data_IF_230680463518
#
_entry.id   IF_230680463518
#
_cell.length_a   1.000
_cell.length_b   1.000
_cell.length_c   1.000
_cell.angle_alpha   90.00
_cell.angle_beta   90.00
_cell.angle_gamma   90.00
#
_symmetry.space_group_name_H-M   'P 1'
#
loop_
_entity.id
_entity.type
_entity.pdbx_description
1 polymer ?
#
# COMPACT_ATOMS: atom_id res chain seq x y z
N UNK A 1 -5.29 59.53 -20.90
CA UNK A 1 -5.95 58.56 -21.01
C UNK A 1 -5.33 57.41 -19.50
N UNK A 2 -6.19 57.16 -19.25
CA UNK A 2 -5.92 55.78 -18.48
C UNK A 2 -5.50 54.46 -19.01
N UNK A 3 -4.40 53.92 -18.14
CA UNK A 3 -4.14 52.77 -19.10
C UNK A 3 -4.85 51.94 -17.97
N UNK A 4 -5.67 51.20 -18.93
CA UNK A 4 -6.87 50.03 -18.40
C UNK A 4 -5.83 48.97 -18.01
N UNK A 5 -4.69 48.25 -17.93
CA UNK A 5 -3.94 47.30 -17.80
C UNK A 5 -3.75 47.15 -16.22
N UNK A 6 -4.69 47.00 -15.27
CA UNK A 6 -4.10 46.60 -14.11
C UNK A 6 -3.73 45.62 -13.57
N UNK A 7 -2.08 45.49 -13.95
CA UNK A 7 -1.12 44.72 -13.20
C UNK A 7 -1.30 44.40 -11.25
N UNK A 8 -0.89 43.32 -10.56
CA UNK A 8 -0.57 42.97 -9.54
C UNK A 8 0.12 43.94 -8.74
N UNK A 9 0.15 44.65 -7.68
CA UNK A 9 1.08 44.95 -6.63
C UNK A 9 2.18 43.72 -6.18
N UNK A 10 3.28 44.55 -5.62
CA UNK A 10 4.26 43.73 -5.12
C UNK A 10 3.72 43.01 -3.86
N UNK A 11 3.09 44.20 -3.38
CA UNK A 11 2.11 43.75 -2.10
C UNK A 11 1.24 42.89 -2.42
N UNK A 12 0.28 42.52 -2.98
CA UNK A 12 -0.32 41.85 -3.26
C UNK A 12 0.21 40.26 -3.85
N UNK A 13 1.29 40.46 -4.28
CA UNK A 13 1.85 38.95 -5.20
C UNK A 13 2.77 38.48 -3.52
N UNK A 14 3.30 39.22 -2.96
CA UNK A 14 4.44 38.85 -1.29
C UNK A 14 3.05 37.84 -0.58
N UNK A 15 1.75 38.68 -0.37
CA UNK A 15 0.66 38.20 0.66
C UNK A 15 0.37 37.19 -0.03
N UNK A 16 0.36 36.40 -1.78
CA UNK A 16 -0.40 35.73 -2.22
C UNK A 16 0.87 34.35 -1.66
N UNK A 17 1.66 34.56 -2.22
CA UNK A 17 3.18 33.65 -2.06
C UNK A 17 3.38 33.25 -0.45
N UNK A 18 2.95 34.60 0.73
CA UNK A 18 3.28 33.60 2.22
C UNK A 18 1.48 33.13 2.48
N UNK A 19 1.02 33.38 2.10
CA UNK A 19 -0.25 32.57 2.44
C UNK A 19 -0.28 31.30 1.63
N UNK A 20 0.26 30.85 0.73
CA UNK A 20 0.49 29.99 -0.42
C UNK A 20 2.02 28.77 0.70
N UNK A 21 3.20 29.67 1.27
CA UNK A 21 3.95 29.05 1.69
C UNK A 21 3.11 28.46 3.47
N UNK A 22 2.49 29.28 4.07
CA UNK A 22 2.30 28.77 5.01
C UNK A 22 1.07 27.60 5.04
N UNK A 23 0.33 27.47 4.41
CA UNK A 23 -0.58 26.71 3.67
C UNK A 23 -0.09 24.99 3.23
N UNK A 24 1.21 25.30 2.63
CA UNK A 24 2.15 24.12 1.98
C UNK A 24 2.77 23.54 3.09
N UNK A 25 3.49 24.43 3.57
CA UNK A 25 3.88 24.38 5.37
C UNK A 25 3.54 22.99 5.92
N UNK A 26 1.87 23.60 6.55
CA UNK A 26 1.05 22.50 7.25
C UNK A 26 0.91 21.31 6.37
N UNK A 27 0.47 21.65 5.11
CA UNK A 27 -0.85 20.39 4.57
C UNK A 27 0.04 19.78 3.98
N UNK A 28 2.01 19.51 3.57
CA UNK A 28 2.78 18.86 2.88
C UNK A 28 3.33 17.58 3.58
N UNK A 29 3.00 17.26 5.19
CA UNK A 29 3.47 16.32 6.11
C UNK A 29 2.11 15.38 5.82
N UNK A 30 1.29 15.96 6.40
CA UNK A 30 -0.29 15.29 6.46
C UNK A 30 -0.41 14.58 4.85
N UNK A 31 -0.46 15.58 3.92
CA UNK A 31 -0.18 14.82 2.29
C UNK A 31 -0.06 13.96 2.37
N UNK A 32 1.72 13.77 2.54
CA UNK A 32 2.31 12.36 2.09
C UNK A 32 2.15 11.22 3.38
N UNK A 33 1.49 11.66 4.32
CA UNK A 33 1.08 10.28 5.61
C UNK A 33 -0.42 9.89 4.36
N UNK A 34 -1.08 10.89 4.39
CA UNK A 34 -2.66 10.28 3.69
C UNK A 34 -2.16 9.30 2.25
N UNK A 35 -0.79 9.85 1.64
CA UNK A 35 -0.60 9.16 0.05
C UNK A 35 -0.14 8.00 0.52
N UNK A 36 0.61 7.65 1.43
CA UNK A 36 1.13 5.99 1.94
C UNK A 36 0.00 5.44 2.52
N UNK A 37 -0.83 5.79 3.25
CA UNK A 37 -1.90 5.24 3.69
C UNK A 37 -2.60 4.53 2.50
N UNK A 38 -2.96 5.32 1.40
CA UNK A 38 -4.07 5.24 0.31
C UNK A 38 -3.33 4.24 -0.51
N UNK A 39 -1.84 4.08 -0.53
CA UNK A 39 -1.23 2.96 -1.17
C UNK A 39 -0.73 2.01 -0.34
N UNK A 40 -1.19 1.73 1.16
CA UNK A 40 -1.11 1.12 1.68
C UNK A 40 -2.74 -0.07 1.47
N UNK A 41 -3.45 0.61 1.48
CA UNK A 41 -5.22 0.37 1.36
C UNK A 41 -5.02 -0.25 -0.57
N UNK A 42 -4.32 -0.08 -1.08
CA UNK A 42 -4.17 -0.39 -2.51
C UNK A 42 -3.43 -1.49 -2.62
N UNK A 43 -2.16 -1.79 -2.20
CA UNK A 43 -1.91 -2.69 -1.90
C UNK A 43 -2.37 -4.40 -1.34
N UNK A 44 -3.29 -3.56 -0.21
CA UNK A 44 -3.96 -4.80 0.47
C UNK A 44 -5.07 -5.21 -0.57
N UNK A 45 -5.85 -4.08 -1.27
CA UNK A 45 -6.83 -4.38 -2.22
C UNK A 45 -6.06 -5.39 -3.35
N UNK A 46 -5.02 -5.67 -3.42
CA UNK A 46 -4.22 -6.02 -4.62
C UNK A 46 -3.82 -7.25 -4.67
N UNK A 47 -3.84 -7.92 -3.09
CA UNK A 47 -3.35 -8.74 -2.30
C UNK A 47 -4.43 -9.74 -1.90
N UNK A 48 -5.55 -9.21 -1.38
CA UNK A 48 -7.26 -9.62 -1.30
C UNK A 48 -7.48 -10.02 -2.95
N UNK A 49 -7.40 -9.60 -3.46
CA UNK A 49 -7.64 -9.99 -5.17
C UNK A 49 -6.96 -11.03 -5.33
N UNK A 50 -5.58 -11.10 -5.18
CA UNK A 50 -5.12 -12.22 -5.53
C UNK A 50 -5.23 -13.89 -4.16
N UNK A 51 -5.57 -13.15 -3.23
CA UNK A 51 -6.12 -14.25 -2.16
C UNK A 51 -7.32 -14.81 -3.03
N UNK A 52 -8.14 -14.02 -3.33
CA UNK A 52 -9.32 -14.66 -4.02
C UNK A 52 -9.29 -15.26 -5.10
N UNK A 53 -8.61 -14.52 -5.74
CA UNK A 53 -7.96 -15.59 -7.27
C UNK A 53 -7.77 -17.06 -6.88
N UNK A 54 -7.02 -17.52 -5.68
CA UNK A 54 -5.88 -18.75 -5.52
C UNK A 54 -7.13 -19.62 -4.81
N UNK A 55 -7.77 -19.14 -3.86
CA UNK A 55 -9.27 -19.70 -3.33
C UNK A 55 -9.81 -20.39 -4.35
N UNK A 56 -10.00 -19.38 -5.15
CA UNK A 56 -11.34 -19.63 -6.55
C UNK A 56 -10.37 -21.00 -7.20
N UNK A 57 -9.38 -20.64 -7.47
CA UNK A 57 -8.83 -21.85 -8.76
C UNK A 57 -8.62 -22.68 -7.77
N UNK A 58 -8.10 -23.03 -6.35
CA UNK A 58 -8.50 -24.45 -5.75
C UNK A 58 -9.79 -24.77 -6.09
N UNK A 59 -10.47 -24.31 -5.46
CA UNK A 59 -12.13 -24.20 -4.96
C UNK A 59 -12.86 -24.90 -6.16
N UNK A 60 -12.60 -23.85 -7.17
CA UNK A 60 -13.57 -24.26 -8.53
C UNK A 60 -12.82 -25.08 -9.38
N UNK A 61 -11.77 -25.20 -9.77
CA UNK A 61 -10.85 -25.99 -11.05
C UNK A 61 -10.15 -26.90 -10.53
N UNK A 62 -9.95 -26.93 -8.75
CA UNK A 62 -9.19 -28.61 -8.43
C UNK A 62 -7.97 -28.67 -8.66
N UNK A 63 -7.16 -27.49 -9.01
CA UNK A 63 -5.91 -26.99 -8.71
C UNK A 63 -5.15 -27.90 -7.62
N UNK A 64 -4.10 -28.26 -7.19
CA UNK A 64 -3.60 -28.67 -5.98
C UNK A 64 -2.71 -27.22 -5.32
N UNK A 65 -2.86 -27.18 -3.99
CA UNK A 65 -2.88 -25.92 -3.59
C UNK A 65 -1.01 -25.94 -3.33
N UNK A 66 -0.45 -27.29 -3.66
CA UNK A 66 0.91 -27.04 -3.95
C UNK A 66 1.98 -26.23 -5.03
N UNK A 67 1.10 -26.29 -5.92
CA UNK A 67 1.62 -25.74 -7.17
C UNK A 67 0.98 -24.21 -7.31
N UNK A 68 0.13 -23.90 -6.76
CA UNK A 68 -0.53 -21.94 -6.56
C UNK A 68 0.50 -21.19 -6.15
N UNK A 69 0.67 -20.19 -6.43
CA UNK A 69 1.82 -19.20 -5.84
C UNK A 69 1.38 -17.92 -6.68
N UNK A 70 1.10 -17.15 -5.67
CA UNK A 70 1.28 -15.60 -6.94
C UNK A 70 1.82 -15.03 -5.86
N UNK A 71 2.20 -13.47 -6.57
CA UNK A 71 2.90 -12.12 -5.93
C UNK A 71 2.28 -11.40 -6.53
N UNK A 72 1.92 -10.71 -5.80
CA UNK A 72 1.59 -8.59 -5.97
C UNK A 72 2.73 -8.07 -5.36
N UNK A 73 3.02 -7.12 -6.55
CA UNK A 73 3.98 -5.91 -6.22
C UNK A 73 3.92 -5.02 -5.41
N UNK A 74 4.02 -4.77 -4.73
CA UNK A 74 3.90 -3.31 -3.57
C UNK A 74 3.82 -2.10 -4.09
N UNK A 75 2.88 -0.94 -3.73
CA UNK A 75 3.35 0.04 -4.35
C UNK A 75 3.35 1.00 -3.11
N UNK A 76 3.71 0.60 -1.73
CA UNK A 76 4.27 1.21 -0.35
C UNK A 76 5.78 1.75 -0.92
N UNK A 77 5.83 3.27 -0.35
CA UNK A 77 6.94 3.54 -0.35
C UNK A 77 7.78 3.39 0.98
N UNK A 78 7.41 3.46 2.24
CA UNK A 78 7.36 3.22 3.20
C UNK A 78 7.52 1.79 4.09
N UNK A 79 8.57 1.61 4.44
CA UNK A 79 8.19 0.36 5.05
C UNK A 79 7.66 0.12 6.22
N UNK A 80 6.91 -1.06 6.86
CA UNK A 80 5.70 -1.35 7.57
C UNK A 80 4.53 -0.44 7.52
N UNK A 81 3.62 -0.81 8.11
CA UNK A 81 1.93 -0.85 8.03
C UNK A 81 2.08 0.85 8.80
N UNK A 82 1.50 1.88 7.91
CA UNK A 82 1.44 3.26 8.45
C UNK A 82 -0.25 4.11 9.16
N UNK A 83 -0.91 2.56 8.64
CA UNK A 83 -2.36 3.23 8.69
C UNK A 83 -2.97 2.66 10.09
N UNK A 84 -2.47 1.36 10.27
CA UNK A 84 -3.22 0.52 11.44
C UNK A 84 -1.40 -0.71 11.89
N UNK A 85 -1.82 -0.62 13.46
CA UNK A 85 -1.25 -1.77 14.04
C UNK A 85 -1.19 -2.85 13.84
N UNK A 86 -2.53 -3.08 13.48
CA UNK A 86 -3.49 -4.39 13.26
C UNK A 86 -4.12 -4.63 11.51
N UNK A 87 -3.63 -5.14 10.82
CA UNK A 87 -4.16 -5.21 9.32
C UNK A 87 -4.34 -6.98 9.49
N UNK A 88 -5.29 -7.39 8.37
CA UNK A 88 -5.83 -8.45 7.90
C UNK A 88 -6.83 -8.36 6.80
N UNK A 89 -6.20 -9.82 6.25
CA UNK A 89 -7.36 -9.97 4.53
C UNK A 89 -7.85 -11.09 5.16
N UNK A 90 -9.16 -11.97 4.73
CA UNK A 90 -9.63 -12.64 4.64
C UNK A 90 -9.53 -13.30 6.29
N UNK A 91 -9.08 -12.79 7.63
CA UNK A 91 -9.15 -13.64 8.70
C UNK A 91 -7.99 -13.76 8.74
N UNK A 92 -7.01 -13.76 8.01
CA UNK A 92 -5.03 -13.53 8.72
C UNK A 92 -5.46 -12.18 8.55
N UNK A 93 -4.14 -12.26 10.10
CA UNK A 93 -3.56 -10.89 10.10
C UNK A 93 -1.76 -11.22 10.75
N UNK A 94 -1.39 -9.58 10.80
CA UNK A 94 0.10 -9.44 11.38
C UNK A 94 -0.07 -10.04 12.91
N UNK A 95 -1.07 -10.49 13.63
CA UNK A 95 -0.97 -10.90 14.90
C UNK A 95 -0.82 -12.19 14.88
N UNK A 96 -0.89 -12.74 13.99
CA UNK A 96 -0.43 -14.54 13.66
C UNK A 96 0.75 -14.75 12.52
N UNK A 97 1.94 -14.96 13.06
CA UNK A 97 2.87 -14.90 12.25
C UNK A 97 3.17 -16.55 11.88
N UNK A 98 2.16 -17.38 11.91
CA UNK A 98 2.58 -18.62 11.28
C UNK A 98 1.81 -18.09 9.52
N UNK A 99 1.38 -17.36 9.40
CA UNK A 99 0.07 -17.13 8.24
C UNK A 99 0.58 -15.98 7.65
N UNK A 100 1.25 -14.85 8.72
CA UNK A 100 1.59 -13.84 8.14
C UNK A 100 3.34 -13.48 8.50
N UNK A 101 3.99 -13.56 7.27
CA UNK A 101 5.35 -13.31 7.33
C UNK A 101 6.00 -11.83 7.13
N UNK A 102 6.79 -11.24 8.03
CA UNK A 102 7.70 -10.06 7.51
C UNK A 102 6.66 -9.00 7.58
N UNK A 103 7.04 -7.73 6.83
CA UNK A 103 6.50 -6.53 7.27
C UNK A 103 6.49 -5.96 5.10
N UNK A 104 5.44 -5.84 5.34
CA UNK A 104 6.01 -4.72 3.66
C UNK A 104 7.46 -3.97 3.74
N UNK A 105 7.73 -4.07 2.16
CA UNK A 105 9.01 -3.15 1.75
C UNK A 105 8.56 -2.26 0.48
N UNK A 106 9.56 -1.41 0.84
CA UNK A 106 9.08 0.09 0.30
C UNK A 106 9.70 -0.85 -1.63
N UNK A 107 8.53 -0.87 -2.83
CA UNK A 107 8.61 -1.55 -3.82
C UNK A 107 9.06 -2.99 -3.55
N UNK A 108 8.94 -3.61 -2.45
CA UNK A 108 8.63 -4.89 -2.34
C UNK A 108 7.72 -5.64 -2.82
N UNK A 109 7.66 -7.03 -2.62
CA UNK A 109 6.79 -7.73 -3.37
C UNK A 109 5.86 -8.84 -2.38
N UNK A 110 4.45 -8.77 -2.54
CA UNK A 110 4.20 -9.92 -0.94
C UNK A 110 3.31 -11.44 -1.76
N UNK A 111 4.20 -12.62 -1.50
CA UNK A 111 3.70 -13.61 -2.04
C UNK A 111 2.95 -14.37 -1.42
N UNK A 112 2.06 -15.16 -2.13
CA UNK A 112 0.86 -15.72 -1.48
C UNK A 112 0.60 -17.06 -2.01
N UNK A 113 1.11 -18.37 -0.53
CA UNK A 113 0.58 -19.47 -1.01
C UNK A 113 -0.02 -20.15 0.01
N UNK A 114 -0.13 -21.50 -0.22
CA UNK A 114 -0.64 -22.33 0.76
C UNK A 114 0.07 -22.98 1.47
N UNK A 115 0.00 -23.42 3.19
CA UNK A 115 1.22 -24.33 4.08
C UNK A 115 0.37 -25.38 3.91
N UNK A 116 1.52 -26.48 4.59
CA UNK A 116 1.19 -27.91 4.83
C UNK A 116 -0.14 -27.76 5.21
N UNK A 117 -0.65 -27.38 5.32
CA UNK A 117 -2.12 -27.35 6.66
C UNK A 117 -3.28 -27.10 5.32
N UNK A 118 -3.06 -26.48 4.39
CA UNK A 118 -4.37 -26.17 3.70
C UNK A 118 -4.61 -24.53 3.59
N UNK A 119 -3.12 -23.64 4.63
CA UNK A 119 -4.36 -22.53 5.21
C UNK A 119 -3.32 -21.58 4.06
N UNK A 120 -3.61 -19.98 4.08
CA UNK A 120 -3.02 -19.41 2.79
C UNK A 120 -1.59 -18.67 4.35
N UNK A 121 -0.80 -18.44 3.35
CA UNK A 121 0.40 -17.51 4.23
C UNK A 121 0.95 -16.55 2.62
N UNK A 122 0.99 -15.37 3.78
CA UNK A 122 0.83 -14.35 3.41
C UNK A 122 2.28 -13.38 3.55
N UNK A 123 3.49 -13.38 2.36
CA UNK A 123 4.81 -13.44 2.94
C UNK A 123 4.89 -12.08 2.26
N UNK A 124 5.26 -11.04 3.09
CA UNK A 124 5.51 -9.71 2.66
C UNK A 124 6.89 -9.41 2.91
N UNK A 125 7.53 -10.73 2.75
CA UNK A 125 8.71 -10.17 2.81
C UNK A 125 9.78 -11.33 1.92
N UNK A 126 9.01 -11.34 0.58
CA UNK A 126 8.88 -12.34 -0.86
C UNK A 126 10.11 -12.60 -1.31
N UNK A 127 11.03 -11.00 -1.24
CA UNK A 127 12.37 -11.45 -1.73
C UNK A 127 13.51 -11.81 -0.49
N UNK A 128 13.11 -11.88 0.54
CA UNK A 128 13.89 -12.41 1.28
C UNK A 128 14.07 -14.47 1.60
N UNK A 129 12.88 -14.57 0.91
CA UNK A 129 12.26 -15.85 1.50
C UNK A 129 11.38 -16.62 0.31
N UNK A 130 11.90 -16.77 -0.82
CA UNK A 130 11.36 -17.22 -2.38
C UNK A 130 10.88 -18.32 -1.83
N UNK A 131 10.03 -18.81 -2.62
CA UNK A 131 9.18 -20.15 -2.64
C UNK A 131 10.37 -21.34 -2.99
N UNK A 132 10.78 -22.46 -1.94
CA UNK A 132 11.35 -22.71 -2.89
C UNK A 132 10.66 -24.23 -3.61
#
# INVERSE_FOLDING_TARGET
>A
MHNKNKGFTLVELIVVISVLAVLVGILAPAYTKYVERSRESVDLTNVRAAYDEIVAEVTLEGISTTTIKKSVPLKQKIEDWQSSKTVSIAGYSNQNTANWIGIPKAGGTCGIYFDENGNVVFNWDWKKYPFK
#
